data_IF_678976748428
#
_entry.id   IF_678976748428
#
_cell.length_a   1.000
_cell.length_b   1.000
_cell.length_c   1.000
_cell.angle_alpha   90.00
_cell.angle_beta   90.00
_cell.angle_gamma   90.00
#
_symmetry.space_group_name_H-M   'P 1'
#
loop_
_entity.id
_entity.type
_entity.pdbx_description
1 polymer ?
#
# COMPACT_ATOMS: atom_id res chain seq x y z
N UNK A 1 0.33 28.79 -14.65
CA UNK A 1 0.77 28.60 -13.13
C UNK A 1 -0.22 27.21 -12.91
N UNK A 2 -1.05 27.40 -12.95
CA UNK A 2 -2.22 26.34 -12.67
C UNK A 2 -2.08 24.88 -13.69
N UNK A 3 -1.42 24.50 -14.51
CA UNK A 3 -0.91 23.05 -15.31
C UNK A 3 0.04 22.41 -13.93
N UNK A 4 1.15 23.47 -13.98
CA UNK A 4 2.62 22.57 -13.45
C UNK A 4 1.85 22.49 -11.68
N UNK A 5 1.17 23.05 -11.07
CA UNK A 5 0.42 22.84 -9.90
C UNK A 5 -0.10 21.65 -9.98
N UNK A 6 -0.94 20.85 -10.89
CA UNK A 6 -1.57 20.04 -11.13
C UNK A 6 -0.98 18.61 -11.52
N UNK A 7 0.03 18.77 -12.05
CA UNK A 7 1.13 17.76 -12.52
C UNK A 7 2.09 17.38 -11.09
N UNK A 8 2.33 18.87 -10.70
CA UNK A 8 3.18 18.14 -9.37
C UNK A 8 2.34 17.34 -8.06
N UNK A 9 1.06 17.66 -8.19
CA UNK A 9 -0.12 16.94 -7.13
C UNK A 9 -0.30 15.22 -7.73
N UNK A 10 -0.35 15.30 -8.74
CA UNK A 10 -0.76 13.89 -9.46
C UNK A 10 0.49 12.86 -9.00
N UNK A 11 1.67 13.68 -9.17
CA UNK A 11 3.17 12.64 -8.98
C UNK A 11 3.44 12.61 -7.82
N UNK A 12 2.83 13.67 -6.74
CA UNK A 12 3.05 12.99 -5.06
C UNK A 12 1.60 12.22 -5.03
N UNK A 13 0.64 12.23 -5.20
CA UNK A 13 -0.37 11.45 -5.19
C UNK A 13 0.04 9.69 -5.96
N UNK A 14 0.99 9.71 -6.86
CA UNK A 14 1.09 8.22 -7.36
C UNK A 14 2.15 7.63 -6.51
N UNK A 15 2.74 8.32 -5.66
CA UNK A 15 3.88 8.19 -4.96
C UNK A 15 3.28 7.60 -3.57
N UNK A 16 2.22 8.21 -3.21
CA UNK A 16 2.17 8.42 -1.79
C UNK A 16 0.95 7.39 -1.35
N UNK A 17 0.26 7.38 -2.59
CA UNK A 17 -1.11 6.11 -2.55
C UNK A 17 -0.91 4.50 -2.02
N UNK A 18 0.19 4.14 -2.46
CA UNK A 18 0.19 2.87 -1.96
C UNK A 18 1.06 2.69 -0.19
N UNK A 19 1.98 3.56 -0.03
CA UNK A 19 2.43 4.16 1.74
C UNK A 19 0.81 4.35 2.23
N UNK A 20 -0.04 5.57 1.58
CA UNK A 20 -1.30 5.65 2.46
C UNK A 20 -2.19 4.34 2.71
N UNK A 21 -2.76 3.63 1.54
CA UNK A 21 -3.48 2.16 1.60
C UNK A 21 -2.68 1.27 3.02
N UNK A 22 -1.62 0.86 2.62
CA UNK A 22 -0.33 0.40 3.92
C UNK A 22 -0.70 0.96 5.58
N UNK A 23 -0.62 2.06 5.69
CA UNK A 23 -0.49 2.70 6.84
C UNK A 23 -2.07 2.46 7.57
N UNK A 24 -3.37 2.96 6.34
CA UNK A 24 -4.84 3.02 7.03
C UNK A 24 -4.93 1.74 7.14
N UNK A 25 -4.30 0.43 6.62
CA UNK A 25 -4.61 -0.86 6.55
C UNK A 25 -4.30 -1.54 8.01
N UNK A 26 -2.78 -0.96 8.56
CA UNK A 26 -1.86 -1.42 9.40
C UNK A 26 -2.68 -0.64 10.84
N UNK A 27 -3.73 0.64 10.38
CA UNK A 27 -3.77 1.54 11.71
C UNK A 27 -5.82 1.01 12.00
N UNK A 28 -6.71 0.24 10.66
CA UNK A 28 -7.50 -0.72 10.82
C UNK A 28 -7.16 -1.83 11.94
N UNK A 29 -6.48 -2.81 10.89
CA UNK A 29 -5.62 -4.05 11.89
C UNK A 29 -5.67 -4.04 13.34
N UNK A 30 -4.97 -2.52 13.94
CA UNK A 30 -4.05 -2.87 15.17
C UNK A 30 -5.27 -2.00 15.94
N UNK A 31 -6.42 -1.09 15.55
CA UNK A 31 -7.39 -0.48 16.05
C UNK A 31 -8.44 -1.77 16.78
N UNK A 32 -8.56 -2.33 15.70
CA UNK A 32 -9.74 -3.40 15.91
C UNK A 32 -9.13 -4.35 16.44
N UNK A 33 -7.81 -4.45 16.25
CA UNK A 33 -7.45 -5.84 17.51
C UNK A 33 -7.31 -5.36 18.96
N UNK A 34 -7.08 -4.23 18.59
CA UNK A 34 -7.10 -3.53 20.00
C UNK A 34 -8.21 -3.77 20.87
N UNK A 35 -9.06 -2.64 20.38
CA UNK A 35 -10.75 -2.81 21.01
C UNK A 35 -11.58 -4.19 21.20
N UNK A 36 -10.96 -5.01 20.65
CA UNK A 36 -11.47 -6.83 20.89
C UNK A 36 -10.52 -7.19 22.15
N UNK A 37 -9.77 -7.31 22.27
CA UNK A 37 -8.77 -7.61 22.59
C UNK A 37 -9.38 -6.65 24.41
N UNK A 38 -9.69 -6.04 24.66
CA UNK A 38 -9.89 -5.22 25.50
C UNK A 38 -11.39 -4.91 25.79
N UNK A 39 -12.66 -5.09 25.03
CA UNK A 39 -13.77 -4.90 24.98
C UNK A 39 -14.99 -6.14 24.63
N UNK A 40 -14.04 -7.52 24.29
CA UNK A 40 -14.66 -8.53 23.32
C UNK A 40 -14.90 -10.06 24.79
N UNK A 41 -16.36 -9.60 25.09
CA UNK A 41 -16.54 -10.51 26.04
C UNK A 41 -15.82 -12.21 25.36
N UNK A 42 -15.70 -13.36 26.66
CA UNK A 42 -15.37 -14.98 25.76
C UNK A 42 -16.27 -15.76 25.65
N UNK A 43 -17.42 -14.90 25.74
CA UNK A 43 -18.54 -16.05 25.20
C UNK A 43 -18.91 -15.26 23.90
N UNK A 44 -18.46 -14.59 23.11
CA UNK A 44 -18.95 -13.94 21.97
C UNK A 44 -18.02 -14.16 20.88
N UNK A 45 -16.34 -14.34 21.18
CA UNK A 45 -15.31 -14.19 20.39
C UNK A 45 -13.90 -15.25 20.36
N UNK A 46 -14.73 -16.54 19.48
CA UNK A 46 -13.51 -17.38 18.85
C UNK A 46 -12.50 -15.83 17.69
N UNK A 47 -11.54 -16.13 18.22
CA UNK A 47 -10.43 -15.13 17.11
C UNK A 47 -10.77 -15.50 15.18
N UNK A 48 -11.45 -16.06 14.97
CA UNK A 48 -11.93 -16.06 13.91
C UNK A 48 -12.61 -14.98 13.41
N UNK A 49 -13.40 -14.52 14.03
CA UNK A 49 -14.17 -12.93 13.60
C UNK A 49 -13.15 -12.03 13.40
N UNK A 50 -12.11 -11.70 14.08
CA UNK A 50 -11.31 -10.95 13.31
C UNK A 50 -10.23 -11.35 12.57
N UNK A 51 -10.01 -12.59 12.14
CA UNK A 51 -9.17 -13.04 11.40
C UNK A 51 -9.94 -13.04 9.90
N UNK A 52 -11.37 -13.39 9.57
CA UNK A 52 -12.10 -12.97 8.65
C UNK A 52 -11.92 -11.65 7.76
N UNK A 53 -12.36 -10.80 9.21
CA UNK A 53 -11.93 -9.28 8.91
C UNK A 53 -10.79 -8.35 8.66
N UNK A 54 -9.71 -8.88 8.98
CA UNK A 54 -8.41 -8.85 9.02
C UNK A 54 -7.99 -9.05 7.38
N UNK A 55 -8.26 -10.29 7.17
CA UNK A 55 -8.18 -11.29 5.57
C UNK A 55 -9.49 -10.28 4.65
N UNK A 56 -10.02 -10.02 5.26
CA UNK A 56 -10.87 -8.91 4.03
C UNK A 56 -10.70 -7.78 3.54
N UNK A 57 -9.87 -6.94 4.76
CA UNK A 57 -9.45 -5.89 4.87
C UNK A 57 -7.92 -5.87 4.03
N UNK A 58 -7.25 -7.06 3.99
CA UNK A 58 -5.96 -7.13 3.55
C UNK A 58 -5.91 -7.27 2.09
N UNK A 59 -6.79 -8.21 1.50
CA UNK A 59 -7.31 -8.48 0.37
C UNK A 59 -7.57 -6.83 -0.77
N UNK A 60 -8.20 -6.08 0.36
CA UNK A 60 -9.01 -4.80 -0.49
C UNK A 60 -7.73 -4.00 -0.78
N UNK A 61 -6.64 -3.89 0.89
CA UNK A 61 -5.41 -2.74 0.41
C UNK A 61 -5.07 -4.04 -0.56
N UNK A 62 -4.45 -4.76 -0.81
CA UNK A 62 -3.73 -5.42 -1.68
C UNK A 62 -4.12 -5.07 -3.08
N UNK A 63 -5.25 -5.38 -3.09
CA UNK A 63 -5.74 -5.06 -4.74
C UNK A 63 -5.19 -3.73 -4.52
N UNK A 64 -5.74 -2.55 -3.88
CA UNK A 64 -5.38 -1.06 -4.02
C UNK A 64 -3.63 -0.94 -4.26
N UNK A 65 -3.08 -1.29 -3.64
CA UNK A 65 -1.91 -1.57 -3.86
C UNK A 65 -1.34 -1.95 -5.25
N UNK A 66 -1.98 -3.02 -5.78
CA UNK A 66 -1.71 -3.70 -7.19
C UNK A 66 -1.75 -2.82 -7.96
N UNK A 67 -3.53 -2.08 -8.06
CA UNK A 67 -3.78 -1.14 -8.98
C UNK A 67 -2.81 0.05 -8.94
N UNK A 68 -2.14 0.18 -8.33
CA UNK A 68 -1.08 1.41 -7.95
C UNK A 68 0.17 0.86 -8.43
N UNK A 69 0.65 -0.31 -8.13
CA UNK A 69 1.67 -0.92 -8.59
C UNK A 69 1.73 -1.13 -9.90
N UNK A 70 0.70 -1.49 -10.71
CA UNK A 70 0.63 -1.54 -11.80
C UNK A 70 0.26 -0.31 -13.02
N UNK A 71 -0.44 1.10 -12.52
CA UNK A 71 0.16 2.26 -13.31
C UNK A 71 1.50 2.79 -12.71
N UNK A 72 2.11 2.11 -11.98
CA UNK A 72 3.45 2.68 -12.02
C UNK A 72 4.40 1.76 -12.88
N UNK A 73 4.25 1.31 -13.67
CA UNK A 73 4.99 -0.05 -13.99
C UNK A 73 4.56 0.09 -15.36
N UNK A 74 3.65 0.65 -15.72
CA UNK A 74 2.97 1.78 -17.19
C UNK A 74 3.35 2.32 -17.13
N UNK A 75 3.84 3.63 -16.47
CA UNK A 75 4.33 4.68 -16.54
C UNK A 75 6.11 4.43 -16.75
N UNK A 76 6.66 3.62 -16.39
CA UNK A 76 8.14 3.13 -16.64
C UNK A 76 7.77 2.37 -18.23
N UNK A 77 7.29 1.77 -18.02
CA UNK A 77 7.57 0.95 -19.15
C UNK A 77 7.15 1.48 -20.17
N UNK A 78 6.80 2.69 -20.85
CA UNK A 78 6.39 3.40 -22.04
C UNK A 78 7.93 3.73 -22.53
N UNK A 79 8.19 3.12 -23.59
CA UNK A 79 9.16 3.35 -24.57
C UNK A 79 10.79 3.07 -23.77
N UNK A 80 10.44 1.52 -24.06
CA UNK A 80 12.25 0.96 -24.17
C UNK A 80 13.06 1.78 -24.81
N UNK A 81 13.81 2.64 -24.51
CA UNK A 81 14.47 3.64 -25.45
C UNK A 81 16.10 3.19 -24.70
N UNK A 82 17.08 2.73 -24.84
CA UNK A 82 18.55 2.15 -24.36
C UNK A 82 19.28 3.56 -24.77
N UNK A 83 19.90 4.31 -23.70
CA UNK A 83 20.36 4.77 -23.87
C UNK A 83 20.49 5.33 -22.27
N UNK A 84 22.53 5.98 -21.58
CA UNK A 84 22.57 6.24 -20.13
C UNK A 84 21.72 7.24 -19.55
N UNK A 85 20.73 7.01 -18.33
CA UNK A 85 20.14 7.43 -17.65
C UNK A 85 20.57 9.31 -16.90
N UNK A 86 21.38 10.09 -17.99
CA UNK A 86 21.73 11.06 -16.69
C UNK A 86 21.25 12.95 -17.93
N UNK A 87 20.17 12.35 -18.45
CA UNK A 87 19.61 13.91 -19.27
C UNK A 87 18.73 14.53 -18.26
N UNK A 88 19.06 15.78 -18.25
CA UNK A 88 17.66 16.49 -17.22
C UNK A 88 16.04 16.47 -17.98
N UNK A 89 15.75 15.94 -18.84
CA UNK A 89 14.89 16.52 -19.55
C UNK A 89 13.74 15.78 -18.59
N UNK A 90 12.44 16.36 -19.08
CA UNK A 90 10.99 16.28 -18.21
C UNK A 90 10.60 14.68 -17.88
N UNK A 91 11.20 14.06 -19.15
CA UNK A 91 10.86 13.10 -19.21
C UNK A 91 11.22 11.71 -18.91
N UNK A 92 12.84 11.77 -18.01
CA UNK A 92 13.24 11.33 -17.20
C UNK A 92 12.96 11.12 -16.20
N UNK A 93 12.38 12.10 -15.72
CA UNK A 93 11.54 12.29 -14.45
C UNK A 93 10.27 11.68 -13.70
N UNK A 94 9.84 12.06 -15.32
CA UNK A 94 8.69 10.93 -14.90
C UNK A 94 8.53 9.33 -14.94
N UNK A 95 9.80 8.79 -15.72
CA UNK A 95 10.31 7.91 -15.56
C UNK A 95 10.64 7.10 -14.29
N UNK A 96 11.76 8.05 -13.87
CA UNK A 96 12.03 7.70 -11.88
C UNK A 96 10.60 7.60 -11.11
N UNK A 97 9.91 8.49 -11.30
CA UNK A 97 8.19 8.55 -10.67
C UNK A 97 7.87 7.38 -10.68
N UNK A 98 7.51 6.85 -11.96
CA UNK A 98 6.61 5.75 -11.87
C UNK A 98 7.64 4.30 -11.80
N UNK A 99 8.93 4.35 -11.47
CA UNK A 99 9.64 3.47 -11.01
C UNK A 99 9.74 3.30 -9.34
N UNK A 100 9.88 4.65 -8.78
CA UNK A 100 9.41 4.86 -7.65
C UNK A 100 8.16 4.25 -6.87
N UNK A 101 7.48 4.63 -7.26
CA UNK A 101 5.99 4.15 -7.39
C UNK A 101 5.82 1.92 -7.54
N UNK A 102 6.54 1.81 -8.32
CA UNK A 102 6.38 0.82 -8.41
C UNK A 102 7.12 -0.06 -7.10
N UNK A 103 8.30 0.32 -6.65
CA UNK A 103 9.25 0.04 -6.10
C UNK A 103 7.95 0.40 -4.60
N UNK A 104 7.62 1.58 -4.26
CA UNK A 104 6.92 2.04 -3.13
C UNK A 104 5.88 1.21 -2.86
N UNK A 105 5.09 0.64 -4.39
CA UNK A 105 3.96 -0.69 -3.68
C UNK A 105 4.62 -1.63 -3.68
N UNK A 106 5.44 -2.14 -4.44
CA UNK A 106 5.87 -3.59 -3.87
C UNK A 106 6.39 -3.33 -2.23
N UNK A 107 6.97 -2.75 -1.73
CA UNK A 107 7.49 -2.52 -0.24
C UNK A 107 5.54 -2.42 0.69
N UNK A 108 5.04 -1.54 0.31
CA UNK A 108 3.50 -1.45 0.90
C UNK A 108 3.02 -2.69 0.84
N UNK A 109 2.86 -3.47 -0.01
CA UNK A 109 2.41 -4.67 0.10
C UNK A 109 3.02 -5.59 0.86
N UNK A 110 4.73 -5.63 0.97
CA UNK A 110 5.57 -6.62 2.18
C UNK A 110 4.72 -6.45 3.13
N UNK A 111 4.71 -4.91 3.41
CA UNK A 111 4.52 -4.69 5.09
C UNK A 111 2.67 -4.72 5.00
N UNK A 112 2.12 -5.12 4.05
CA UNK A 112 0.60 -5.75 4.47
C UNK A 112 0.47 -6.71 4.99
N UNK A 113 1.32 -7.65 3.67
CA UNK A 113 1.62 -9.10 4.09
C UNK A 113 2.14 -9.65 5.80
N UNK A 114 3.35 -8.23 5.91
CA UNK A 114 3.34 -8.79 6.97
C UNK A 114 2.83 -8.80 8.14
N UNK A 115 1.90 -7.28 8.31
CA UNK A 115 0.78 -7.36 9.61
C UNK A 115 -0.18 -8.05 9.34
N UNK A 116 -0.67 -8.95 8.13
CA UNK A 116 -1.76 -9.55 7.95
C UNK A 116 -1.29 -10.99 9.20
N UNK A 117 0.50 -11.23 8.77
CA UNK A 117 0.83 -12.37 9.20
C UNK A 117 0.71 -12.74 10.61
N UNK A 118 0.83 -11.60 11.69
CA UNK A 118 0.52 -11.43 12.64
C UNK A 118 -0.35 -12.05 13.44
N UNK A 119 -1.33 -11.69 12.72
CA UNK A 119 -3.05 -12.03 13.25
C UNK A 119 -3.01 -13.85 13.08
N UNK A 120 -2.27 -14.59 12.61
CA UNK A 120 -1.67 -16.16 11.98
C UNK A 120 -1.13 -16.53 13.41
N UNK A 121 -0.38 -15.83 13.69
CA UNK A 121 0.89 -16.02 14.54
C UNK A 121 0.00 -16.09 16.29
N UNK A 122 -0.10 -14.83 16.27
CA UNK A 122 -0.99 -14.22 17.70
C UNK A 122 -2.15 -14.55 17.64
N UNK A 123 -2.76 -15.87 18.53
CA UNK A 123 -3.73 -16.42 18.91
C UNK A 123 -4.56 -16.16 20.03
N UNK A 124 -4.18 -15.31 20.84
CA UNK A 124 -4.55 -15.09 22.08
C UNK A 124 -4.34 -13.47 22.06
N UNK A 125 -4.88 -12.63 23.19
CA UNK A 125 -5.31 -11.17 24.00
C UNK A 125 -4.41 -11.58 25.10
N UNK A 126 -3.65 -12.34 25.49
CA UNK A 126 -2.50 -12.07 26.35
C UNK A 126 -1.18 -11.53 26.30
#
# INVERSE_FOLDING_TARGET
MDNVVSERQASIWMLTVSPTIWAAHFGVCYVTGAIWCAKAPAAIAPLGGIRTAVFVVTLLALAGIAVAGWWGYRAHSYRDASGPHDDDTPEDRHRFMGFATLLLSGLSALAVIYAALVVVFVRTCE
#
